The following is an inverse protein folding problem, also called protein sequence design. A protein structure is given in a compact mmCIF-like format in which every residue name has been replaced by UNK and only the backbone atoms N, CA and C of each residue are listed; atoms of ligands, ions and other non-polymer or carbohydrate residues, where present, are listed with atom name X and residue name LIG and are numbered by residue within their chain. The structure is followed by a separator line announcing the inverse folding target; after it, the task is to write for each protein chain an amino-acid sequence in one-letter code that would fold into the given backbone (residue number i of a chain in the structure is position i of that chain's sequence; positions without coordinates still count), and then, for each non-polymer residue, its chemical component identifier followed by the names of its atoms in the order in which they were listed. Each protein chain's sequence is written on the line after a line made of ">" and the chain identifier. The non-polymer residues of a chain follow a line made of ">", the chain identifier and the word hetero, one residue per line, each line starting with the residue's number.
data_IF_866728098185
#
_entry.id   IF_866728098185
#
_cell.length_a   1.000
_cell.length_b   1.000
_cell.length_c   1.000
_cell.angle_alpha   90.00
_cell.angle_beta   90.00
_cell.angle_gamma   90.00
#
_symmetry.space_group_name_H-M   'P 1'
#
loop_
_entity.id
_entity.type
_entity.pdbx_description
1 polymer ?
#
# COMPACT_ATOMS: atom_id res chain seq x y z
N UNK A 1 -39.07 -37.14 -5.53
CA UNK A 1 -39.04 -37.43 -7.37
C UNK A 1 -38.54 -36.66 -7.61
N UNK A 2 -37.79 -35.54 -7.91
CA UNK A 2 -36.86 -35.24 -9.17
C UNK A 2 -36.97 -33.82 -9.81
N UNK A 3 -36.09 -33.16 -9.54
CA UNK A 3 -35.72 -31.86 -10.18
C UNK A 3 -36.07 -31.72 -11.64
N UNK A 4 -35.86 -30.19 -12.28
CA UNK A 4 -35.75 -28.94 -12.45
C UNK A 4 -36.43 -28.37 -13.40
N UNK A 5 -36.32 -27.11 -13.62
CA UNK A 5 -36.88 -26.45 -15.29
C UNK A 5 -36.35 -24.84 -14.81
N UNK A 6 -35.14 -24.43 -15.55
CA UNK A 6 -34.39 -23.35 -15.24
C UNK A 6 -35.65 -22.35 -15.87
N UNK A 7 -35.81 -20.71 -15.52
CA UNK A 7 -35.44 -19.74 -16.38
C UNK A 7 -35.08 -18.25 -15.37
N UNK A 8 -34.06 -17.77 -15.96
CA UNK A 8 -34.21 -16.15 -15.76
C UNK A 8 -33.42 -15.77 -17.37
N UNK A 9 -34.44 -14.63 -17.64
CA UNK A 9 -34.32 -14.24 -18.73
C UNK A 9 -32.67 -13.47 -18.15
N UNK A 10 -31.71 -13.65 -19.18
CA UNK A 10 -30.94 -12.55 -19.49
C UNK A 10 -30.92 -11.35 -20.26
N UNK A 11 -31.47 -10.09 -19.80
CA UNK A 11 -32.13 -8.93 -20.13
C UNK A 11 -30.15 -8.69 -20.60
N UNK A 12 -29.56 -9.01 -21.40
CA UNK A 12 -28.26 -8.47 -22.27
C UNK A 12 -28.88 -6.72 -22.85
N UNK A 13 -28.07 -6.05 -21.25
CA UNK A 13 -28.25 -4.47 -21.96
C UNK A 13 -26.71 -4.62 -22.57
N UNK A 14 -26.91 -4.17 -23.62
CA UNK A 14 -26.04 -3.60 -24.20
C UNK A 14 -24.34 -3.34 -23.93
N UNK A 15 -23.29 -3.91 -23.74
CA UNK A 15 -21.85 -3.44 -23.21
C UNK A 15 -21.60 -1.85 -24.28
N UNK A 16 -21.42 -0.71 -23.27
CA UNK A 16 -21.00 0.40 -24.16
C UNK A 16 -19.62 0.17 -25.13
N UNK A 17 -19.97 0.44 -26.55
CA UNK A 17 -19.17 0.18 -27.73
C UNK A 17 -17.82 1.26 -27.60
N UNK A 18 -17.19 1.40 -26.77
CA UNK A 18 -15.97 2.07 -26.55
C UNK A 18 -14.63 1.27 -26.39
N UNK A 19 -13.79 1.04 -27.94
CA UNK A 19 -12.79 0.18 -28.45
C UNK A 19 -11.88 -0.19 -26.97
N UNK A 20 -11.70 0.27 -25.84
CA UNK A 20 -10.22 0.07 -24.81
C UNK A 20 -11.12 -0.90 -23.75
N UNK A 21 -12.28 -1.90 -23.67
CA UNK A 21 -12.70 -2.42 -22.62
C UNK A 21 -11.71 -3.52 -22.67
N UNK A 22 -10.47 -4.14 -22.28
CA UNK A 22 -9.77 -5.08 -21.91
C UNK A 22 -9.58 -5.14 -21.01
N UNK A 23 -10.50 -5.58 -20.10
CA UNK A 23 -10.34 -6.29 -18.46
C UNK A 23 -9.27 -7.34 -18.54
N UNK A 24 -8.08 -7.58 -18.05
CA UNK A 24 -6.95 -8.19 -18.13
C UNK A 24 -6.20 -8.02 -16.90
N UNK A 25 -6.30 -8.54 -16.00
CA UNK A 25 -5.78 -8.46 -14.75
C UNK A 25 -6.24 -9.52 -13.78
N UNK A 26 -6.55 -10.72 -14.30
CA UNK A 26 -7.25 -11.73 -13.09
C UNK A 26 -6.15 -12.52 -12.16
N UNK A 27 -5.15 -11.27 -11.74
CA UNK A 27 -4.35 -12.15 -10.68
C UNK A 27 -5.15 -12.92 -9.11
N UNK A 28 -5.75 -12.06 -8.67
CA UNK A 28 -7.32 -12.60 -8.09
C UNK A 28 -7.76 -14.30 -8.12
N UNK A 29 -8.46 -14.04 -9.49
CA UNK A 29 -9.25 -15.40 -10.32
C UNK A 29 -8.09 -16.49 -10.03
N UNK A 30 -6.77 -15.90 -10.72
CA UNK A 30 -5.48 -16.91 -10.67
C UNK A 30 -5.26 -17.89 -9.29
N UNK A 31 -5.08 -16.65 -8.74
CA UNK A 31 -4.94 -17.00 -6.74
C UNK A 31 -5.89 -18.24 -6.56
N UNK A 32 -7.83 -17.66 -6.22
CA UNK A 32 -8.60 -18.50 -6.31
C UNK A 32 -8.05 -19.95 -6.91
N UNK A 33 -7.95 -20.02 -7.92
CA UNK A 33 -7.41 -21.24 -8.64
C UNK A 33 -6.24 -22.54 -7.95
N UNK A 34 -5.11 -21.21 -7.75
CA UNK A 34 -4.26 -22.14 -7.16
C UNK A 34 -4.64 -22.76 -5.61
N UNK A 35 -5.36 -21.79 -5.28
CA UNK A 35 -5.73 -22.43 -3.73
C UNK A 35 -7.29 -23.42 -3.80
N UNK A 36 -7.49 -23.99 -5.16
CA UNK A 36 -8.55 -24.99 -5.65
C UNK A 36 -9.99 -24.30 -4.76
N UNK A 37 -9.71 -22.91 -4.43
CA UNK A 37 -11.34 -22.52 -3.79
C UNK A 37 -12.14 -21.88 -4.55
N UNK A 38 -13.33 -21.37 -4.46
CA UNK A 38 -14.14 -20.78 -5.70
C UNK A 38 -14.04 -19.14 -4.70
N UNK A 39 -13.79 -18.40 -6.06
CA UNK A 39 -13.84 -16.68 -5.48
C UNK A 39 -15.49 -17.02 -5.85
N UNK A 40 -16.27 -15.84 -4.62
CA UNK A 40 -17.55 -16.00 -4.46
C UNK A 40 -18.26 -14.47 -5.61
N UNK A 41 -19.21 -14.36 -6.10
CA UNK A 41 -19.56 -13.27 -6.50
C UNK A 41 -20.08 -12.47 -5.12
N UNK A 42 -19.44 -10.74 -5.77
CA UNK A 42 -19.52 -9.96 -4.83
C UNK A 42 -18.93 -8.38 -5.28
N UNK A 43 -19.32 -7.62 -4.32
CA UNK A 43 -19.36 -6.14 -5.15
C UNK A 43 -18.36 -5.98 -5.91
N UNK A 44 -18.46 -5.39 -7.12
CA UNK A 44 -17.00 -5.34 -7.70
C UNK A 44 -16.74 -3.91 -8.82
N UNK A 45 -15.53 -3.59 -8.88
CA UNK A 45 -15.80 -2.10 -10.06
C UNK A 45 -14.54 -2.35 -10.24
N UNK A 46 -14.64 -1.94 -11.81
CA UNK A 46 -13.49 -1.70 -12.75
C UNK A 46 -12.56 -0.67 -12.33
N UNK A 47 -11.32 -0.87 -12.49
CA UNK A 47 -10.42 0.65 -12.48
C UNK A 47 -10.24 1.32 -13.67
N UNK A 48 -9.77 2.61 -14.17
CA UNK A 48 -8.94 3.37 -14.97
C UNK A 48 -7.62 2.82 -15.28
N UNK A 49 -7.03 2.05 -14.80
CA UNK A 49 -5.90 1.37 -14.93
C UNK A 49 -5.93 0.26 -15.57
N UNK A 50 -7.36 -0.41 -15.72
CA UNK A 50 -7.78 -1.43 -16.03
C UNK A 50 -7.51 -2.85 -15.19
N UNK A 51 -7.36 -2.50 -13.91
CA UNK A 51 -7.49 -3.39 -12.98
C UNK A 51 -8.95 -3.89 -12.35
N UNK A 52 -9.29 -3.95 -10.90
CA UNK A 52 -10.77 -4.53 -10.46
C UNK A 52 -10.64 -4.52 -9.10
N UNK A 53 -11.14 -3.87 -8.04
CA UNK A 53 -11.69 -3.85 -7.18
C UNK A 53 -13.15 -4.78 -6.45
N UNK A 54 -12.01 -5.64 -5.69
CA UNK A 54 -13.20 -6.64 -5.04
C UNK A 54 -13.36 -6.44 -3.60
N UNK A 55 -14.86 -6.62 -3.19
CA UNK A 55 -15.19 -6.05 -2.06
C UNK A 55 -15.40 -7.37 -1.12
N UNK A 56 -15.24 -7.09 0.13
CA UNK A 56 -15.87 -8.47 0.81
C UNK A 56 -15.84 -7.75 2.38
N UNK A 57 -16.76 -8.65 3.10
CA UNK A 57 -17.40 -7.64 4.70
C UNK A 57 -15.73 -8.81 5.56
N UNK A 58 -15.30 -8.42 6.34
CA UNK A 58 -14.52 -8.90 7.08
C UNK A 58 -14.32 -7.89 8.88
N UNK A 59 -14.63 -9.37 9.32
CA UNK A 59 -14.72 -9.28 11.13
C UNK A 59 -13.60 -9.04 11.69
N UNK A 60 -12.01 -9.27 10.88
CA UNK A 60 -10.61 -8.83 11.81
C UNK A 60 -10.28 -7.37 11.11
N UNK A 61 -9.38 -6.67 12.13
CA UNK A 61 -8.80 -5.84 11.95
C UNK A 61 -7.22 -6.59 10.74
N UNK A 62 -7.73 -6.77 9.63
CA UNK A 62 -6.92 -6.73 8.44
C UNK A 62 -6.48 -5.60 8.10
N UNK A 63 -4.80 -5.64 7.75
CA UNK A 63 -3.85 -4.53 7.65
C UNK A 63 -4.26 -4.20 6.38
N UNK A 64 -3.61 -2.85 5.44
CA UNK A 64 -2.95 -2.74 4.50
C UNK A 64 -1.98 -3.51 3.85
N UNK A 65 -1.94 -4.17 2.73
CA UNK A 65 -0.86 -5.11 2.13
C UNK A 65 -0.55 -4.72 0.81
N UNK A 66 1.12 -4.87 -0.06
CA UNK A 66 0.79 -4.68 -1.29
C UNK A 66 1.75 -5.55 -1.34
N UNK A 67 1.08 -6.69 -2.43
CA UNK A 67 2.10 -7.81 -2.68
C UNK A 67 1.85 -9.00 -2.12
N UNK A 68 0.78 -8.81 -1.09
CA UNK A 68 1.04 -10.05 0.12
C UNK A 68 1.04 -11.34 -0.57
N UNK A 69 -0.33 -10.92 -1.09
CA UNK A 69 -0.87 -12.40 -1.76
C UNK A 69 -0.32 -12.64 -3.26
N UNK A 70 0.46 -12.27 -3.54
CA UNK A 70 0.95 -12.36 -4.73
C UNK A 70 0.86 -10.97 -6.08
N UNK A 71 1.70 -10.51 -6.90
CA UNK A 71 2.23 -9.84 -7.66
C UNK A 71 0.90 -9.01 -8.36
N UNK A 72 0.48 -7.68 -8.07
CA UNK A 72 -0.43 -7.15 -9.01
C UNK A 72 -1.44 -7.29 -7.75
N UNK A 73 -1.55 -8.09 -6.56
CA UNK A 73 -2.88 -7.95 -5.45
C UNK A 73 -2.52 -7.39 -4.48
N UNK A 74 -2.77 -5.83 -4.46
CA UNK A 74 -2.73 -5.52 -2.84
C UNK A 74 -4.40 -5.47 -2.02
N UNK A 75 -4.14 -5.41 -0.91
CA UNK A 75 -5.68 -5.76 0.12
C UNK A 75 -6.09 -4.36 0.77
N UNK A 76 -6.81 -3.70 1.39
CA UNK A 76 -7.12 -2.51 1.84
C UNK A 76 -8.18 -2.85 2.57
N UNK A 77 -7.43 -2.64 3.97
CA UNK A 77 -8.03 -3.57 4.96
C UNK A 77 -8.39 -1.70 5.95
N UNK A 78 -8.34 -2.14 7.97
CA UNK A 78 -8.31 -0.35 8.51
C UNK A 78 -7.23 0.57 7.84
N UNK A 79 -8.22 1.41 8.14
CA UNK A 79 -7.08 2.87 8.00
C UNK A 79 -7.03 3.21 5.90
N UNK A 80 -7.22 2.00 5.04
CA UNK A 80 -7.09 2.05 3.77
C UNK A 80 -8.36 2.19 3.20
N UNK A 81 -8.51 3.34 2.16
CA UNK A 81 -9.42 3.40 0.95
C UNK A 81 -8.77 3.25 -0.04
N UNK A 82 -10.18 3.16 -0.94
CA UNK A 82 -10.38 2.89 -2.49
C UNK A 82 -11.36 4.28 -2.83
N UNK A 83 -11.19 4.28 -4.24
CA UNK A 83 -11.91 5.29 -5.04
C UNK A 83 -13.32 4.36 -5.38
N UNK A 84 -14.22 5.21 -5.11
CA UNK A 84 -15.66 4.36 -5.31
C UNK A 84 -16.29 4.20 -6.54
N UNK A 85 -17.24 3.75 -7.18
CA UNK A 85 -17.59 3.32 -8.19
C UNK A 85 -18.71 4.86 -8.10
N UNK A 86 -18.67 5.07 -9.54
CA UNK A 86 -18.92 6.31 -10.45
C UNK A 86 -18.02 7.62 -10.10
N UNK A 87 -16.77 7.25 -9.61
CA UNK A 87 -15.90 8.05 -10.08
C UNK A 87 -15.40 8.34 -11.59
N UNK A 88 -14.61 9.65 -11.44
CA UNK A 88 -14.67 10.12 -13.11
C UNK A 88 -13.31 10.64 -12.85
N UNK A 89 -12.35 10.50 -13.41
CA UNK A 89 -10.71 10.98 -13.61
C UNK A 89 -10.35 10.68 -15.15
N UNK A 90 -9.06 12.42 -15.19
CA UNK A 90 -9.37 12.30 -16.82
C UNK A 90 -8.52 11.08 -17.39
N UNK A 91 -7.62 9.90 -16.75
CA UNK A 91 -7.81 8.97 -17.59
C UNK A 91 -8.85 7.56 -17.51
N UNK A 92 -10.21 8.16 -16.85
CA UNK A 92 -11.22 6.65 -16.95
C UNK A 92 -11.73 6.93 -15.77
N UNK A 93 -12.98 6.38 -15.98
CA UNK A 93 -14.06 6.47 -14.57
C UNK A 93 -13.72 4.72 -13.20
N UNK A 94 -14.01 4.80 -12.61
CA UNK A 94 -14.32 3.49 -11.85
C UNK A 94 -15.63 3.06 -12.14
N UNK A 95 -15.58 1.73 -12.41
CA UNK A 95 -17.12 1.73 -13.28
C UNK A 95 -17.74 0.24 -12.44
N UNK A 96 -19.29 0.17 -12.17
CA UNK A 96 -19.50 -0.79 -11.31
C UNK A 96 -19.46 -2.15 -12.55
N UNK A 97 -19.10 -3.13 -12.00
CA UNK A 97 -19.19 -4.46 -12.39
C UNK A 97 -19.96 -5.87 -11.97
N UNK A 98 -20.21 -5.67 -10.70
CA UNK A 98 -21.44 -6.49 -10.35
C UNK A 98 -21.42 -5.59 -8.58
N UNK A 99 -22.93 -5.67 -8.77
CA UNK A 99 -23.49 -4.50 -7.80
C UNK A 99 -23.88 -5.45 -6.41
N UNK A 100 -23.58 -7.15 -6.41
CA UNK A 100 -23.83 -7.86 -5.90
C UNK A 100 -23.39 -7.01 -4.06
N UNK A 101 -24.56 -7.51 -2.94
CA UNK A 101 -23.72 -7.07 -1.90
C UNK A 101 -22.61 -7.39 -1.38
N UNK A 102 -21.81 -7.27 -0.88
CA UNK A 102 -20.17 -7.42 -0.37
C UNK A 102 -20.51 -8.80 0.45
N UNK A 103 -19.72 -10.15 -0.18
CA UNK A 103 -19.87 -11.42 0.43
C UNK A 103 -18.92 -11.40 1.43
N UNK A 104 -19.17 -12.33 2.14
CA UNK A 104 -17.67 -12.51 3.43
C UNK A 104 -17.05 -13.12 2.96
N UNK A 105 -15.71 -12.92 3.65
CA UNK A 105 -14.22 -12.70 3.33
C UNK A 105 -14.00 -14.63 2.89
N UNK A 106 -13.58 -15.24 1.82
CA UNK A 106 -13.20 -16.21 1.78
C UNK A 106 -12.40 -16.91 2.46
N UNK A 107 -12.39 -17.46 3.40
CA UNK A 107 -11.36 -18.25 4.79
C UNK A 107 -10.06 -18.86 4.07
N UNK A 108 -9.92 -19.00 2.99
CA UNK A 108 -8.61 -19.39 2.24
C UNK A 108 -7.72 -17.98 2.17
N UNK A 109 -8.65 -16.49 1.93
CA UNK A 109 -7.85 -15.66 1.57
C UNK A 109 -7.72 -14.83 2.90
N UNK A 110 -8.45 -15.23 4.33
CA UNK A 110 -8.28 -14.79 5.29
C UNK A 110 -7.21 -15.21 5.78
N UNK A 111 -6.76 -16.79 5.56
CA UNK A 111 -5.75 -17.47 5.92
C UNK A 111 -4.75 -16.59 5.37
N UNK A 112 -4.33 -16.21 3.99
CA UNK A 112 -3.33 -15.63 3.38
C UNK A 112 -2.69 -14.86 3.89
N UNK A 113 -3.85 -13.56 4.39
CA UNK A 113 -3.60 -12.52 5.00
C UNK A 113 -3.80 -12.49 6.12
N UNK A 114 -3.82 -13.73 7.28
CA UNK A 114 -3.45 -13.45 8.82
C UNK A 114 -1.85 -13.09 8.81
N UNK A 115 -1.98 -12.37 10.16
CA UNK A 115 -0.18 -11.64 10.06
C UNK A 115 0.72 -13.13 10.31
N UNK A 116 1.71 -12.78 9.57
CA UNK A 116 2.71 -14.10 9.97
C UNK A 116 3.08 -14.15 11.11
N UNK A 117 3.29 -15.17 12.13
CA UNK A 117 3.99 -15.14 13.45
C UNK A 117 5.44 -13.95 13.48
N UNK A 118 5.57 -13.15 14.17
CA UNK A 118 6.39 -12.00 14.23
C UNK A 118 7.94 -13.13 14.19
N UNK A 119 8.52 -12.97 13.49
CA UNK A 119 9.98 -13.34 13.71
C UNK A 119 10.47 -12.26 14.99
N UNK A 120 11.22 -13.01 15.52
CA UNK A 120 11.70 -12.66 17.01
C UNK A 120 12.37 -11.29 16.81
N UNK A 121 11.74 -10.10 17.24
CA UNK A 121 12.02 -8.49 17.12
C UNK A 121 13.72 -8.85 17.63
N UNK A 122 14.35 -8.27 16.80
CA UNK A 122 15.90 -8.14 17.17
C UNK A 122 15.68 -6.74 17.47
N UNK A 123 15.97 -6.65 19.13
CA UNK A 123 16.18 -5.81 20.25
C UNK A 123 16.41 -4.49 19.34
N UNK A 124 16.70 -3.49 20.68
CA UNK A 124 17.20 -2.26 19.86
C UNK A 124 18.04 -2.29 19.46
N UNK A 125 18.80 -2.13 17.92
CA UNK A 125 19.88 -2.17 17.53
C UNK A 125 20.95 -1.08 17.88
N UNK A 126 22.38 -0.79 18.56
CA UNK A 126 23.19 0.04 18.59
C UNK A 126 24.02 -0.03 17.35
N UNK A 127 24.31 0.80 17.09
CA UNK A 127 25.44 1.22 15.73
C UNK A 127 26.55 1.94 16.38
N UNK A 128 27.84 1.40 16.67
CA UNK A 128 28.83 1.79 17.05
C UNK A 128 29.45 2.64 16.44
N UNK A 129 29.89 3.86 15.82
CA UNK A 129 30.43 4.67 15.01
C UNK A 129 31.29 5.69 15.61
N UNK A 130 32.64 5.96 15.04
CA UNK A 130 33.77 6.73 15.21
C UNK A 130 32.82 8.28 15.59
N UNK A 131 32.00 8.37 14.45
CA UNK A 131 31.78 10.16 14.83
C UNK A 131 29.94 10.02 14.35
N UNK A 132 29.45 9.48 15.11
CA UNK A 132 28.10 9.15 15.75
C UNK A 132 26.98 10.59 14.96
N UNK A 133 26.93 11.74 14.53
CA UNK A 133 26.62 12.76 14.47
C UNK A 133 26.39 12.87 13.02
N UNK A 134 28.12 12.79 12.59
CA UNK A 134 28.45 12.30 11.22
C UNK A 134 27.51 11.68 10.09
N UNK A 135 27.66 10.03 11.10
CA UNK A 135 26.69 9.23 10.42
C UNK A 135 25.06 9.31 10.15
N UNK A 136 24.90 9.80 11.25
CA UNK A 136 23.06 10.16 11.11
C UNK A 136 22.92 11.26 10.14
N UNK A 137 24.07 12.23 9.98
CA UNK A 137 23.71 13.49 9.06
C UNK A 137 24.03 12.62 7.48
N UNK A 138 25.01 11.97 7.12
CA UNK A 138 25.03 10.92 6.12
C UNK A 138 23.77 10.04 5.57
N UNK A 139 23.23 9.39 7.03
CA UNK A 139 22.42 8.64 6.79
C UNK A 139 20.91 9.96 6.10
N UNK A 140 20.79 10.78 6.42
CA UNK A 140 19.93 11.60 6.42
C UNK A 140 19.83 11.94 5.31
N UNK A 141 20.89 12.30 4.55
CA UNK A 141 21.04 13.29 3.14
C UNK A 141 20.98 11.85 2.27
N UNK A 142 21.73 10.69 2.33
CA UNK A 142 21.42 9.64 1.67
C UNK A 142 19.96 9.30 1.61
N UNK A 143 18.90 9.36 2.45
CA UNK A 143 17.49 9.04 2.48
C UNK A 143 16.57 10.50 2.14
N UNK A 144 16.81 11.42 1.94
CA UNK A 144 16.49 12.67 1.30
C UNK A 144 17.07 12.62 -0.20
N UNK A 145 18.22 12.12 -0.79
CA UNK A 145 18.60 12.48 -2.04
C UNK A 145 17.85 11.19 -2.62
N UNK A 146 17.72 9.99 -2.32
CA UNK A 146 16.45 8.82 -2.69
C UNK A 146 15.64 9.10 -2.67
N UNK A 147 14.71 9.94 -2.37
CA UNK A 147 13.28 10.55 -2.05
C UNK A 147 13.41 11.34 -3.55
N UNK A 148 14.22 12.49 -3.53
CA UNK A 148 14.35 13.42 -4.23
C UNK A 148 14.01 12.99 -5.76
N UNK A 149 14.80 11.83 -6.13
CA UNK A 149 15.90 11.02 -7.51
C UNK A 149 14.62 9.53 -7.42
N UNK A 150 13.02 9.65 -6.57
CA UNK A 150 12.46 9.00 -6.83
C UNK A 150 11.33 8.75 -8.14
N UNK A 151 11.49 8.09 -9.18
CA UNK A 151 10.87 7.86 -10.61
C UNK A 151 9.12 7.59 -10.07
N UNK A 152 8.80 8.25 -11.01
CA UNK A 152 6.59 8.49 -10.61
C UNK A 152 6.71 6.85 -10.63
N UNK A 153 5.61 6.88 -9.98
CA UNK A 153 4.80 5.66 -9.72
C UNK A 153 5.56 5.17 -8.25
N UNK A 154 6.90 5.47 -8.17
CA UNK A 154 7.61 4.63 -6.89
C UNK A 154 7.53 5.53 -5.57
N UNK A 155 7.38 6.95 -6.12
CA UNK A 155 7.51 8.15 -4.84
C UNK A 155 6.68 8.25 -3.51
N UNK A 156 5.72 7.09 -3.34
CA UNK A 156 5.05 6.59 -1.86
C UNK A 156 5.65 5.68 -1.29
N UNK A 157 5.98 4.95 -1.63
CA UNK A 157 7.21 3.68 -1.64
C UNK A 157 8.16 4.41 -1.03
N UNK A 158 8.71 5.11 -1.86
CA UNK A 158 10.58 5.31 -1.47
C UNK A 158 10.13 6.57 -0.40
N UNK A 159 9.39 7.60 0.07
CA UNK A 159 8.97 8.49 1.24
C UNK A 159 9.13 7.38 2.42
N UNK A 160 7.86 6.22 2.14
CA UNK A 160 7.48 5.56 3.18
C UNK A 160 8.83 4.77 4.03
N UNK A 161 9.48 3.96 2.94
CA UNK A 161 10.78 3.48 3.44
C UNK A 161 12.10 4.16 4.26
N UNK A 162 11.79 5.75 3.60
CA UNK A 162 12.94 7.06 4.11
C UNK A 162 12.35 7.61 5.38
N UNK A 163 10.88 7.41 5.42
CA UNK A 163 10.38 7.79 6.37
C UNK A 163 10.46 6.42 7.70
N UNK A 164 10.69 5.43 7.08
CA UNK A 164 10.56 4.06 8.21
C UNK A 164 12.19 4.01 8.71
N UNK A 165 13.11 4.30 7.75
CA UNK A 165 14.63 4.32 8.12
C UNK A 165 14.99 5.63 8.94
N UNK A 166 14.33 6.86 8.77
CA UNK A 166 14.71 7.51 9.59
C UNK A 166 14.51 8.08 10.92
N UNK A 167 12.59 6.82 11.21
CA UNK A 167 12.09 7.25 12.03
C UNK A 167 12.43 6.23 13.15
N UNK A 168 13.52 5.22 12.37
CA UNK A 168 14.52 4.93 13.36
C UNK A 168 15.24 5.28 14.38
N UNK A 169 16.43 6.44 13.87
CA UNK A 169 16.49 6.72 14.20
C UNK A 169 16.33 8.09 15.49
N UNK A 170 14.98 8.24 15.29
CA UNK A 170 14.17 9.33 16.02
C UNK A 170 13.79 8.70 17.34
N UNK A 171 13.24 7.38 17.15
CA UNK A 171 12.68 6.26 17.94
C UNK A 171 14.39 5.84 19.14
N UNK A 172 15.05 6.15 18.35
CA UNK A 172 16.34 5.29 19.33
C UNK A 172 17.28 6.68 19.48
N UNK A 173 16.39 8.03 19.64
CA UNK A 173 17.07 9.53 20.22
C UNK A 173 18.21 9.55 19.05
N UNK A 174 18.64 9.64 18.28
CA UNK A 174 20.08 9.99 17.79
C UNK A 174 19.57 11.84 16.49
N UNK A 175 18.46 11.47 16.35
CA UNK A 175 17.97 12.42 15.59
C UNK A 175 16.82 13.26 16.13
N UNK A 176 16.39 14.61 15.50
CA UNK A 176 14.86 15.03 16.39
C UNK A 176 14.43 14.81 15.17
N UNK A 177 12.60 14.63 15.48
CA UNK A 177 11.29 13.85 14.44
C UNK A 177 11.31 15.65 13.66
N UNK A 178 11.64 16.45 13.71
CA UNK A 178 10.89 17.42 13.38
C UNK A 178 12.19 17.77 12.02
N UNK A 179 13.56 17.72 12.89
CA UNK A 179 14.44 17.98 11.38
C UNK A 179 14.03 16.46 10.62
N UNK A 180 13.82 15.50 10.51
CA UNK A 180 13.60 14.78 9.61
C UNK A 180 12.23 14.90 9.22
N UNK A 181 11.46 15.32 9.55
CA UNK A 181 10.28 15.69 8.81
C UNK A 181 10.50 16.88 7.87
N UNK A 182 11.17 18.14 8.72
CA UNK A 182 11.35 18.94 7.27
C UNK A 182 12.20 18.75 6.38
N UNK A 183 13.21 18.22 6.32
CA UNK A 183 14.34 17.37 5.46
C UNK A 183 13.46 16.37 4.34
N UNK A 184 12.26 15.60 5.04
CA UNK A 184 11.67 14.60 4.07
C UNK A 184 10.63 15.30 2.97
N UNK A 185 9.63 16.28 3.63
CA UNK A 185 9.01 18.04 3.22
C UNK A 185 9.62 18.04 1.73
N UNK A 186 11.12 18.71 2.28
CA UNK A 186 11.83 19.42 0.88
C UNK A 186 12.37 18.80 0.26
N UNK A 187 12.66 17.24 0.03
CA UNK A 187 12.85 16.17 -0.44
C UNK A 187 11.20 16.10 -1.15
N UNK A 188 10.56 15.52 -1.01
CA UNK A 188 8.99 15.70 -1.64
C UNK A 188 8.67 16.82 -2.55
N UNK A 189 9.10 17.82 -2.45
CA UNK A 189 9.38 19.22 -2.94
C UNK A 189 9.84 19.05 -4.23
N UNK A 190 10.64 18.68 -4.09
CA UNK A 190 11.83 18.27 -5.38
C UNK A 190 10.84 17.13 -6.37
N UNK A 191 10.19 16.15 -6.19
CA UNK A 191 10.26 15.33 -6.65
C UNK A 191 9.20 15.53 -8.28
N UNK A 192 9.79 14.63 -9.67
CA UNK A 192 8.89 14.87 -10.75
C UNK A 192 7.25 14.54 -10.11
N UNK A 193 6.44 15.22 -10.41
CA UNK A 193 5.07 14.70 -10.08
C UNK A 193 4.52 13.86 -11.26
N UNK A 194 4.35 12.83 -10.23
CA UNK A 194 3.07 11.66 -11.21
C UNK A 194 2.05 11.95 -12.00
N UNK A 195 1.11 13.27 -11.85
CA UNK A 195 0.37 13.53 -12.15
C UNK A 195 0.54 15.38 -12.65
N UNK A 196 1.29 16.16 -13.78
CA UNK A 196 1.27 17.42 -13.93
C UNK A 196 0.53 18.23 -13.22
N UNK A 197 -0.79 17.77 -12.52
CA UNK A 197 -2.07 18.93 -11.82
C UNK A 197 -2.57 18.17 -10.89
N UNK A 198 -1.41 16.72 -10.60
CA UNK A 198 -1.96 16.26 -8.86
C UNK A 198 -0.86 16.70 -8.16
N UNK A 199 -0.25 17.96 -7.24
CA UNK A 199 0.94 17.93 -6.81
C UNK A 199 0.34 17.23 -5.52
N UNK A 200 1.40 16.41 -4.54
CA UNK A 200 1.30 15.68 -3.30
C UNK A 200 0.85 16.78 -2.37
N UNK A 201 -0.13 16.74 -1.83
CA UNK A 201 -0.82 17.12 -0.92
C UNK A 201 0.09 17.49 0.75
N UNK A 202 0.39 18.65 1.77
CA UNK A 202 0.94 18.09 2.66
C UNK A 202 0.31 16.97 3.23
N UNK A 203 -1.01 16.86 3.49
CA UNK A 203 -1.37 15.78 4.37
C UNK A 203 -1.36 14.48 4.06
N UNK A 204 -0.91 14.57 2.42
CA UNK A 204 -0.51 12.89 1.88
C UNK A 204 1.35 12.79 2.41
N UNK A 205 2.16 13.77 2.27
CA UNK A 205 3.28 13.55 2.93
C UNK A 205 3.40 13.51 4.41
N UNK A 206 2.67 13.94 5.47
CA UNK A 206 2.72 14.08 6.81
C UNK A 206 1.71 12.26 7.15
N UNK A 207 1.33 12.01 6.03
CA UNK A 207 0.06 10.36 6.43
C UNK A 207 1.44 9.67 6.61
N UNK A 208 2.15 9.38 5.27
CA UNK A 208 3.17 8.60 4.71
C UNK A 208 3.91 8.76 5.78
N UNK A 209 4.86 9.98 6.25
CA UNK A 209 5.76 9.82 7.25
C UNK A 209 5.40 9.59 8.25
N UNK A 210 3.99 10.25 8.70
CA UNK A 210 3.72 9.08 10.17
C UNK A 210 3.53 7.76 10.13
N UNK A 211 3.07 7.35 8.90
CA UNK A 211 2.74 5.92 8.76
C UNK A 211 4.41 5.15 9.05
N UNK A 212 5.56 5.58 8.49
CA UNK A 212 6.97 5.11 8.45
C UNK A 212 7.43 5.32 9.82
N UNK A 213 7.25 6.30 10.64
CA UNK A 213 7.71 7.01 12.21
C UNK A 213 6.99 5.87 12.55
N UNK A 214 5.57 5.55 13.06
CA UNK A 214 4.79 4.66 13.51
C UNK A 214 5.67 2.91 13.43
N UNK A 215 5.84 2.83 12.56
CA UNK A 215 6.59 1.14 12.12
C UNK A 215 7.65 1.17 12.48
N UNK A 216 8.62 2.27 12.88
CA UNK A 216 9.71 2.70 12.69
C UNK A 216 10.04 2.14 14.88
N UNK A 217 8.96 2.69 15.19
CA UNK A 217 8.89 2.39 16.84
C UNK A 217 9.42 0.90 17.34
N UNK A 218 9.18 0.40 16.36
CA UNK A 218 9.22 -1.29 16.78
C UNK A 218 10.51 -1.46 16.48
N UNK A 219 11.50 -1.22 16.09
CA UNK A 219 13.01 -1.00 16.02
C UNK A 219 13.85 0.16 15.43
N UNK A 220 14.27 0.59 17.43
CA UNK A 220 15.11 1.74 17.14
C UNK A 220 16.25 1.67 16.92
N UNK A 221 17.05 2.63 16.77
CA UNK A 221 18.61 2.54 15.90
C UNK A 221 19.11 3.23 17.00
N UNK A 222 20.19 3.13 17.87
CA UNK A 222 20.49 4.58 18.60
C UNK A 222 22.33 3.93 18.31
N UNK A 223 22.90 5.72 18.01
CA UNK A 223 24.40 5.36 17.65
C UNK A 223 24.66 6.19 18.98
N UNK A 224 25.98 4.46 18.98
CA UNK A 224 26.92 5.14 20.17
C UNK A 224 28.21 5.93 19.68
N UNK A 225 29.22 6.78 20.61
CA UNK A 225 30.37 7.06 19.84
C UNK A 225 31.43 5.94 20.27
N UNK A 226 32.22 5.32 19.32
CA UNK A 226 32.66 4.18 19.86
C UNK A 226 34.81 5.65 20.54
N UNK A 227 35.06 5.22 21.67
CA UNK A 227 36.28 6.18 21.50
C UNK A 227 37.50 5.30 21.04
N UNK A 228 38.62 5.74 20.12
CA UNK A 228 39.38 5.33 19.70
C UNK A 228 40.59 5.24 20.77
N UNK A 229 41.18 4.20 20.97
CA UNK A 229 42.08 3.93 21.95
C UNK A 229 42.84 4.20 21.60
#
# INVERSE_FOLDING_TARGET
>A
MLEPAISYKAEQSSPPSSPNYKYRRHALAALARRAAAPLPATYTVATPSGGTHYYFRNSGALRNTSGQLGPLIDTRGVGGYVVAAGSVLPEGGYELIDDTPPADLPGWLAQALAPKPPVANSGPREIAAVHPDSYVAAALAAEVDRVAAAPSGRQNHTLYEAALALGRFVAGGAVDDATVRTALHRAVSRLPLTRPNEPWSPHQIDATINSGFRTATHRPRSVCGTQAA
#
